data_IF_639704529100
#
_entry.id   IF_639704529100
#
_cell.length_a   1.000
_cell.length_b   1.000
_cell.length_c   1.000
_cell.angle_alpha   90.00
_cell.angle_beta   90.00
_cell.angle_gamma   90.00
#
_symmetry.space_group_name_H-M   'P 1'
#
loop_
_entity.id
_entity.type
_entity.pdbx_description
1 polymer ?
#
# COMPACT_ATOMS: atom_id res chain seq x y z
N UNK A 1 69.39 17.50 20.54
CA UNK A 1 68.70 16.80 20.24
C UNK A 1 67.33 16.91 20.10
N UNK A 2 66.82 17.54 18.72
CA UNK A 2 65.35 17.80 18.54
C UNK A 2 64.36 16.52 18.32
N UNK A 3 63.59 16.51 19.82
CA UNK A 3 62.07 15.77 19.90
C UNK A 3 61.42 15.15 18.89
N UNK A 4 62.01 15.14 17.80
CA UNK A 4 61.06 14.24 16.95
C UNK A 4 60.04 13.72 17.11
N UNK A 5 60.10 12.34 17.97
CA UNK A 5 59.10 11.82 18.95
C UNK A 5 58.00 12.53 19.32
N UNK A 6 58.26 13.89 19.95
CA UNK A 6 57.19 14.46 20.60
C UNK A 6 56.38 15.24 19.54
N UNK A 7 56.99 15.56 18.40
CA UNK A 7 56.43 16.19 17.32
C UNK A 7 55.52 15.37 16.31
N UNK A 8 56.32 13.73 15.93
CA UNK A 8 55.38 12.68 15.23
C UNK A 8 53.90 12.32 16.31
N UNK A 9 53.90 12.76 17.73
CA UNK A 9 52.72 12.26 18.37
C UNK A 9 51.94 13.65 18.38
N UNK A 10 52.19 14.77 18.24
CA UNK A 10 51.18 15.61 18.19
C UNK A 10 50.65 15.80 16.96
N UNK A 11 51.52 15.59 15.55
CA UNK A 11 50.55 15.15 14.29
C UNK A 11 49.78 14.24 14.61
N UNK A 12 50.32 12.96 15.03
CA UNK A 12 49.10 11.74 15.17
C UNK A 12 48.06 12.63 15.81
N UNK A 13 48.00 12.87 16.80
CA UNK A 13 46.98 13.61 17.52
C UNK A 13 45.54 14.64 16.84
N UNK A 14 46.39 15.54 15.91
CA UNK A 14 45.48 16.33 15.26
C UNK A 14 44.87 15.64 13.96
N UNK A 15 45.55 14.62 13.62
CA UNK A 15 44.90 13.40 12.69
C UNK A 15 44.36 12.50 13.05
N UNK A 16 43.84 12.33 14.46
CA UNK A 16 42.84 12.04 15.31
C UNK A 16 41.76 12.87 15.05
N UNK A 17 42.07 13.61 15.51
CA UNK A 17 41.14 14.80 16.14
C UNK A 17 40.54 15.35 15.27
N UNK A 18 41.26 15.58 13.68
CA UNK A 18 40.46 15.64 12.62
C UNK A 18 39.47 14.93 12.16
N UNK A 19 40.35 13.35 12.10
CA UNK A 19 38.82 12.44 11.62
C UNK A 19 37.56 12.61 12.41
N UNK A 20 37.73 12.75 13.77
CA UNK A 20 36.33 12.60 14.66
C UNK A 20 35.67 13.84 14.35
N UNK A 21 36.57 15.15 14.13
CA UNK A 21 35.54 16.88 13.86
C UNK A 21 34.77 16.17 12.62
N UNK A 22 35.77 15.85 11.56
CA UNK A 22 34.72 15.60 10.05
C UNK A 22 33.77 14.51 10.73
N UNK A 23 34.07 13.76 11.16
CA UNK A 23 32.21 12.25 11.88
C UNK A 23 31.54 13.34 12.45
N UNK A 24 32.07 13.87 13.40
CA UNK A 24 30.83 14.78 14.17
C UNK A 24 30.28 15.86 12.91
N UNK A 25 30.74 16.76 12.32
CA UNK A 25 30.15 17.26 11.61
C UNK A 25 28.96 16.85 10.57
N UNK A 26 29.34 15.45 9.87
CA UNK A 26 28.56 14.78 8.99
C UNK A 26 27.68 14.06 9.86
N UNK A 27 27.71 13.32 11.13
CA UNK A 27 26.63 13.21 12.24
C UNK A 27 25.96 14.02 12.63
N UNK A 28 26.30 15.51 12.65
CA UNK A 28 25.29 16.66 13.56
C UNK A 28 24.94 17.60 11.78
N UNK A 29 25.56 17.05 10.81
CA UNK A 29 24.78 17.78 9.78
C UNK A 29 23.06 17.23 9.56
N UNK A 30 22.10 18.69 9.88
CA UNK A 30 21.00 18.01 9.55
C UNK A 30 20.93 17.18 8.19
N UNK A 31 20.08 15.88 8.23
CA UNK A 31 19.90 15.04 7.23
C UNK A 31 18.66 16.35 6.92
N UNK A 32 18.89 16.39 5.90
CA UNK A 32 17.34 17.64 5.03
C UNK A 32 16.69 16.11 5.22
N UNK A 33 15.51 15.85 5.61
CA UNK A 33 14.51 15.38 5.84
C UNK A 33 13.68 16.07 4.04
N UNK A 34 14.11 15.50 2.90
CA UNK A 34 13.81 16.20 2.06
C UNK A 34 12.49 16.11 2.67
N UNK A 35 11.75 17.26 2.62
CA UNK A 35 10.68 18.18 1.46
C UNK A 35 10.49 18.17 -0.03
N UNK A 36 11.27 17.09 0.04
CA UNK A 36 10.61 16.53 -1.81
C UNK A 36 9.22 15.87 -0.88
N UNK A 37 8.55 17.01 -0.70
CA UNK A 37 7.07 17.02 -1.29
C UNK A 37 7.33 16.76 -2.30
N UNK A 38 7.41 16.73 -3.48
CA UNK A 38 7.11 16.59 -4.98
C UNK A 38 6.28 17.34 -4.90
N UNK A 39 6.25 19.31 -5.52
CA UNK A 39 5.75 19.85 -5.98
C UNK A 39 5.35 19.65 -7.27
N UNK A 40 4.85 18.67 -7.30
CA UNK A 40 3.44 18.09 -8.12
C UNK A 40 2.96 19.55 -9.16
N UNK A 41 3.60 20.13 -9.72
CA UNK A 41 3.50 20.68 -10.73
C UNK A 41 4.78 20.83 -12.08
N UNK A 42 5.68 19.83 -11.98
CA UNK A 42 6.13 19.64 -13.51
C UNK A 42 5.20 18.15 -14.14
N UNK A 43 4.19 17.56 -12.97
CA UNK A 43 3.35 16.77 -13.42
C UNK A 43 1.51 17.38 -13.81
N UNK A 44 1.59 18.51 -13.14
CA UNK A 44 0.50 19.20 -12.91
C UNK A 44 0.19 19.97 -14.42
N UNK A 45 1.16 19.90 -15.59
CA UNK A 45 0.57 20.51 -16.56
C UNK A 45 -0.28 19.44 -18.02
N UNK A 46 -0.12 18.36 -17.45
CA UNK A 46 -0.93 17.48 -17.91
C UNK A 46 -1.71 16.36 -17.41
N UNK A 47 -2.23 16.48 -16.69
CA UNK A 47 -3.19 15.80 -15.36
C UNK A 47 -4.49 17.01 -15.23
N UNK A 48 -5.65 16.42 -15.57
CA UNK A 48 -6.43 17.46 -14.96
C UNK A 48 -6.82 16.73 -13.54
N UNK A 49 -7.16 17.08 -12.84
CA UNK A 49 -7.89 16.36 -11.41
C UNK A 49 -9.31 16.97 -11.25
N UNK A 50 -10.02 15.86 -10.70
CA UNK A 50 -11.29 15.69 -10.65
C UNK A 50 -11.55 15.06 -8.87
N UNK A 51 -12.19 16.00 -8.47
CA UNK A 51 -12.48 15.39 -6.70
C UNK A 51 -13.99 15.03 -6.49
N UNK A 52 -13.82 13.69 -6.35
CA UNK A 52 -15.48 13.00 -6.13
C UNK A 52 -15.61 12.57 -5.04
N UNK A 53 -16.68 12.78 -4.48
CA UNK A 53 -17.38 12.38 -3.50
C UNK A 53 -18.81 10.96 -3.79
N UNK A 54 -18.27 9.75 -3.24
CA UNK A 54 -19.22 8.46 -3.43
C UNK A 54 -19.83 8.06 -2.22
N UNK A 55 -21.17 7.14 -2.46
CA UNK A 55 -21.23 6.13 -1.10
C UNK A 55 -20.81 4.72 -1.62
N UNK A 56 -21.29 4.04 -0.74
CA UNK A 56 -20.66 2.39 -0.77
C UNK A 56 -21.47 1.60 -1.83
N UNK A 57 -23.01 2.38 -2.07
CA UNK A 57 -23.84 1.55 -3.22
C UNK A 57 -23.51 1.83 -3.65
N UNK A 58 -22.69 3.06 -4.42
CA UNK A 58 -22.32 3.39 -5.77
C UNK A 58 -20.52 2.48 -6.31
N UNK A 59 -20.05 2.94 -5.49
CA UNK A 59 -18.77 2.39 -5.56
C UNK A 59 -18.71 0.85 -5.68
N UNK A 60 -19.81 -0.29 -4.80
CA UNK A 60 -19.93 -1.19 -4.99
C UNK A 60 -20.36 -1.58 -6.40
N UNK A 61 -20.67 -0.93 -7.43
CA UNK A 61 -21.45 -1.26 -8.25
C UNK A 61 -20.16 -0.79 -9.19
N UNK A 62 -19.67 -0.02 -9.11
CA UNK A 62 -18.28 0.20 -10.30
C UNK A 62 -17.16 -0.88 -9.85
N UNK A 63 -16.80 -1.65 -8.55
CA UNK A 63 -15.82 -2.61 -7.99
C UNK A 63 -16.24 -3.61 -8.72
N UNK A 64 -17.78 -3.75 -8.83
CA UNK A 64 -18.10 -5.70 -9.10
C UNK A 64 -18.00 -5.24 -10.61
N UNK A 65 -18.28 -4.06 -11.56
CA UNK A 65 -18.35 -3.97 -12.94
C UNK A 65 -16.91 -4.17 -13.58
N UNK A 66 -15.66 -3.57 -12.28
CA UNK A 66 -14.02 -3.84 -13.44
C UNK A 66 -13.90 -4.87 -12.46
N UNK A 67 -14.42 -6.38 -11.86
CA UNK A 67 -14.04 -7.39 -11.55
C UNK A 67 -14.37 -8.13 -12.47
N UNK A 68 -15.38 -8.20 -12.99
CA UNK A 68 -15.95 -8.52 -14.01
C UNK A 68 -15.42 -8.62 -15.08
N UNK A 69 -15.11 -7.36 -15.78
CA UNK A 69 -14.06 -6.89 -16.85
C UNK A 69 -12.72 -7.51 -17.03
N UNK A 70 -11.82 -6.88 -15.71
CA UNK A 70 -10.81 -7.73 -16.03
C UNK A 70 -10.68 -9.38 -15.81
N UNK A 71 -11.90 -10.11 -15.97
CA UNK A 71 -11.64 -11.16 -15.84
C UNK A 71 -10.49 -11.92 -14.28
N UNK A 72 -11.16 -11.69 -13.24
CA UNK A 72 -10.16 -11.69 -12.17
C UNK A 72 -11.56 -13.02 -11.68
N UNK A 73 -12.35 -13.34 -12.32
CA UNK A 73 -13.19 -14.47 -12.25
C UNK A 73 -12.85 -15.37 -13.10
N UNK A 74 -11.23 -16.20 -12.42
CA UNK A 74 -11.08 -17.21 -12.91
C UNK A 74 -11.56 -18.64 -12.40
N UNK A 75 -10.93 -19.49 -12.23
CA UNK A 75 -11.47 -21.24 -11.84
C UNK A 75 -11.98 -20.80 -10.67
N UNK A 76 -12.47 -19.93 -9.95
CA UNK A 76 -12.52 -19.50 -8.49
C UNK A 76 -13.15 -18.16 -8.34
N UNK A 77 -14.57 -18.39 -8.29
CA UNK A 77 -15.46 -16.89 -8.50
C UNK A 77 -15.08 -16.51 -7.22
N UNK A 78 -14.85 -14.90 -6.83
CA UNK A 78 -14.98 -14.23 -5.60
C UNK A 78 -15.45 -12.61 -5.61
N UNK A 79 -16.24 -12.68 -4.61
CA UNK A 79 -16.75 -11.01 -4.41
C UNK A 79 -16.16 -10.05 -3.56
N UNK A 80 -16.15 -9.01 -4.16
CA UNK A 80 -15.95 -7.63 -2.96
C UNK A 80 -17.02 -7.28 -2.81
N UNK A 81 -17.47 -6.82 -1.39
CA UNK A 81 -18.30 -5.73 -0.92
C UNK A 81 -18.55 -5.00 -0.24
N UNK A 82 -18.20 -3.80 0.09
CA UNK A 82 -18.14 -2.98 0.82
C UNK A 82 -19.51 -2.13 1.48
N UNK A 83 -19.75 -3.15 2.96
CA UNK A 83 -20.18 -2.92 3.60
C UNK A 83 -20.00 -2.05 4.86
N UNK A 84 -19.93 -2.06 6.17
CA UNK A 84 -19.56 -1.19 7.50
C UNK A 84 -17.40 -1.55 7.64
N UNK A 85 -17.34 -2.88 6.80
CA UNK A 85 -16.13 -3.11 6.49
C UNK A 85 -15.75 -3.77 5.02
N UNK A 86 -14.59 -4.02 4.26
CA UNK A 86 -14.13 -4.67 3.15
C UNK A 86 -14.73 -6.20 3.32
N UNK A 87 -15.65 -6.32 2.97
CA UNK A 87 -15.92 -7.75 2.40
C UNK A 87 -14.82 -8.63 2.05
N UNK A 88 -15.11 -9.57 1.64
CA UNK A 88 -14.15 -10.93 0.47
C UNK A 88 -14.67 -11.88 0.99
N UNK A 89 -15.06 -12.74 -0.30
CA UNK A 89 -16.10 -13.43 -0.09
C UNK A 89 -15.60 -14.43 -1.34
N UNK A 90 -14.82 -15.63 -1.19
CA UNK A 90 -14.53 -16.63 -2.22
C UNK A 90 -14.76 -18.55 -1.65
N UNK A 91 -13.79 -19.00 -2.54
CA UNK A 91 -13.83 -20.31 -2.73
C UNK A 91 -12.29 -20.90 -2.52
N UNK A 92 -11.97 -21.91 -1.38
CA UNK A 92 -10.71 -22.30 -1.91
C UNK A 92 -10.78 -23.96 -1.54
N UNK A 93 -10.10 -24.36 -2.50
CA UNK A 93 -9.64 -25.73 -2.50
C UNK A 93 -9.03 -25.96 -1.69
N UNK A 94 -9.11 -26.91 -0.27
CA UNK A 94 -8.57 -27.48 1.02
C UNK A 94 -8.86 -28.78 1.11
N UNK A 95 -8.16 -29.84 0.84
CA UNK A 95 -8.29 -31.78 1.04
C UNK A 95 -9.53 -31.85 -0.08
N UNK A 96 -8.86 -31.67 -0.90
CA UNK A 96 -10.11 -31.86 -2.36
C UNK A 96 -11.54 -31.73 -2.41
N UNK A 97 -11.82 -30.51 -1.19
CA UNK A 97 -13.38 -29.88 -0.99
C UNK A 97 -12.92 -28.23 -1.25
N UNK A 98 -14.09 -27.78 -2.03
CA UNK A 98 -14.17 -26.46 -1.98
C UNK A 98 -14.87 -26.10 -0.86
N UNK A 99 -13.89 -25.04 -0.05
CA UNK A 99 -14.88 -24.66 1.20
C UNK A 99 -14.86 -22.98 0.97
N UNK A 100 -16.19 -22.17 1.13
CA UNK A 100 -16.27 -21.09 1.34
C UNK A 100 -15.70 -20.04 2.42
N UNK A 101 -15.57 -19.19 1.58
CA UNK A 101 -14.54 -18.04 2.70
C UNK A 101 -15.06 -16.87 2.73
N UNK A 102 -15.08 -15.97 4.12
CA UNK A 102 -15.42 -14.65 4.08
C UNK A 102 -14.09 -14.18 4.77
N UNK A 103 -13.82 -13.01 4.07
CA UNK A 103 -12.74 -12.52 4.78
C UNK A 103 -13.14 -10.81 5.02
N UNK A 104 -12.78 -10.30 6.38
CA UNK A 104 -13.52 -8.79 6.71
C UNK A 104 -12.07 -7.56 6.99
N UNK A 105 -11.91 -7.08 6.37
CA UNK A 105 -10.75 -5.61 6.40
C UNK A 105 -11.01 -4.33 6.68
N UNK A 106 -10.69 -4.21 7.74
CA UNK A 106 -10.87 -2.37 7.90
C UNK A 106 -9.92 -1.80 6.99
N UNK A 107 -10.33 -1.11 6.18
CA UNK A 107 -9.88 0.06 5.04
C UNK A 107 -9.28 1.12 6.16
N UNK A 108 -8.07 2.04 5.30
CA UNK A 108 -7.27 2.71 5.42
C UNK A 108 -6.78 3.64 4.25
N UNK A 109 -7.39 5.03 3.77
CA UNK A 109 -7.06 5.54 3.02
C UNK A 109 -5.05 6.18 3.59
N UNK A 110 -4.30 6.10 2.63
CA UNK A 110 -3.25 6.32 3.12
C UNK A 110 -2.52 8.07 2.47
N UNK A 111 -1.57 8.76 3.44
CA UNK A 111 -1.12 10.36 2.36
C UNK A 111 -0.82 10.15 1.39
N UNK A 112 -0.39 9.02 0.79
CA UNK A 112 0.16 9.21 -0.63
C UNK A 112 -1.07 8.69 -1.58
N UNK A 113 -2.53 8.20 -1.04
CA UNK A 113 -3.58 8.02 -2.13
C UNK A 113 -3.66 7.19 -2.67
N UNK A 114 -3.25 5.48 -1.43
CA UNK A 114 -3.10 4.02 -1.60
C UNK A 114 -4.04 3.24 -0.61
N UNK A 115 -4.11 2.46 -0.08
CA UNK A 115 -5.56 2.24 0.43
C UNK A 115 -4.88 1.00 1.55
N UNK A 116 -5.01 1.05 2.38
CA UNK A 116 -4.32 -0.61 3.34
C UNK A 116 -5.73 -0.96 3.99
N UNK A 117 -5.68 -2.30 3.71
CA UNK A 117 -7.11 -3.21 4.19
C UNK A 117 -6.20 -3.86 5.15
N UNK A 118 -6.55 -3.64 6.44
CA UNK A 118 -6.01 -4.60 7.97
C UNK A 118 -7.07 -5.74 8.37
N UNK A 119 -6.93 -6.54 8.12
CA UNK A 119 -7.79 -7.98 8.18
C UNK A 119 -8.41 -7.83 9.85
N UNK A 120 -9.59 -8.09 9.77
CA UNK A 120 -10.60 -8.03 11.06
C UNK A 120 -10.80 -9.15 11.62
N UNK A 121 -11.69 -9.89 10.61
CA UNK A 121 -12.32 -11.34 10.77
C UNK A 121 -12.07 -12.36 9.71
N UNK A 122 -11.66 -13.53 9.80
CA UNK A 122 -11.87 -14.46 8.75
C UNK A 122 -13.33 -16.00 9.11
N UNK A 123 -13.69 -16.25 8.43
CA UNK A 123 -14.37 -17.74 7.94
C UNK A 123 -14.20 -18.27 7.46
N UNK A 124 -13.99 -19.61 7.88
CA UNK A 124 -13.34 -20.71 6.27
C UNK A 124 -14.55 -21.83 6.99
N UNK A 125 -15.86 -22.12 6.83
CA UNK A 125 -16.64 -22.86 7.25
C UNK A 125 -16.52 -22.87 8.95
N UNK A 126 -16.16 -24.01 9.48
CA UNK A 126 -16.08 -24.46 10.78
C UNK A 126 -14.59 -24.54 11.49
N UNK A 127 -13.76 -23.92 10.48
CA UNK A 127 -12.64 -24.44 10.84
C UNK A 127 -11.79 -22.99 11.57
N UNK A 128 -11.30 -22.68 12.52
CA UNK A 128 -10.13 -22.04 12.99
C UNK A 128 -8.42 -21.71 12.60
N UNK A 129 -8.33 -20.99 11.64
CA UNK A 129 -7.07 -21.57 11.00
C UNK A 129 -6.55 -20.22 11.43
N UNK A 130 -5.00 -19.94 12.01
CA UNK A 130 -4.25 -19.15 11.50
C UNK A 130 -4.48 -18.16 10.01
N UNK A 131 -4.95 -16.55 10.46
CA UNK A 131 -5.46 -15.37 8.97
C UNK A 131 -3.91 -15.97 8.43
N UNK A 132 -2.70 -15.64 8.99
CA UNK A 132 -1.68 -15.71 7.88
C UNK A 132 -1.73 -16.76 6.86
N UNK A 133 -2.31 -17.67 7.31
CA UNK A 133 -1.92 -19.36 6.78
C UNK A 133 -2.91 -18.90 5.40
N UNK A 134 -4.26 -18.70 5.48
CA UNK A 134 -5.44 -18.28 4.72
C UNK A 134 -4.75 -17.30 3.80
N UNK A 135 -4.16 -15.97 4.14
CA UNK A 135 -4.20 -14.84 3.74
C UNK A 135 -2.75 -15.52 2.65
N UNK A 136 -2.05 -16.40 2.63
CA UNK A 136 -0.72 -17.12 2.11
C UNK A 136 -1.90 -18.32 1.13
N UNK A 137 -2.32 -18.80 1.56
CA UNK A 137 -3.36 -19.46 0.78
C UNK A 137 -3.91 -19.24 -0.69
N UNK A 138 -4.67 -17.87 -0.39
CA UNK A 138 -5.25 -16.82 -1.32
C UNK A 138 -3.91 -16.48 -2.25
N UNK A 139 -3.22 -16.07 -1.50
CA UNK A 139 -1.83 -15.67 -2.52
C UNK A 139 -1.59 -16.75 -3.10
N UNK A 140 -1.40 -17.37 -2.91
CA UNK A 140 -1.06 -19.00 -4.01
C UNK A 140 -2.14 -19.59 -5.10
N UNK A 141 -3.59 -19.04 -4.79
CA UNK A 141 -4.57 -19.71 -5.55
C UNK A 141 -4.96 -18.64 -6.48
N UNK A 142 -5.02 -17.69 -6.17
CA UNK A 142 -5.28 -16.32 -6.89
C UNK A 142 -4.73 -15.92 -7.90
N UNK A 143 -5.04 -15.68 -8.86
CA UNK A 143 -3.96 -14.34 -9.66
C UNK A 143 -3.99 -13.15 -9.15
N UNK A 144 -3.26 -12.70 -8.30
CA UNK A 144 -2.87 -10.88 -7.77
C UNK A 144 -2.91 -9.96 -8.83
N UNK A 145 -3.80 -8.81 -9.19
CA UNK A 145 -2.95 -8.07 -10.00
C UNK A 145 -1.34 -7.41 -9.32
N UNK A 146 -1.01 -6.98 -10.01
CA UNK A 146 0.46 -5.77 -9.38
C UNK A 146 0.26 -4.80 -8.62
N UNK A 147 -1.12 -4.42 -8.74
CA UNK A 147 -1.34 -3.39 -7.54
C UNK A 147 -2.04 -4.25 -6.38
N UNK A 148 -1.95 -4.96 -6.17
CA UNK A 148 -2.21 -5.76 -4.84
C UNK A 148 -0.91 -6.39 -4.74
N UNK A 149 -0.61 -5.88 -3.39
CA UNK A 149 0.01 -6.72 -2.18
C UNK A 149 -0.72 -7.32 -0.85
N UNK A 150 -0.74 -8.81 -0.82
CA UNK A 150 -1.27 -9.73 0.25
C UNK A 150 0.06 -10.01 1.12
N UNK A 151 0.16 -9.28 2.49
CA UNK A 151 1.18 -9.49 3.03
C UNK A 151 0.46 -10.72 4.91
N UNK A 152 0.64 -11.28 4.60
CA UNK A 152 -0.20 -12.02 5.83
C UNK A 152 1.04 -12.08 6.90
N UNK A 153 1.96 -11.72 7.03
CA UNK A 153 2.59 -11.90 8.28
C UNK A 153 2.71 -10.52 8.79
N UNK A 154 1.82 -9.62 8.33
CA UNK A 154 1.42 -8.19 8.65
C UNK A 154 0.07 -8.04 8.88
N UNK A 155 -0.91 -9.35 8.16
CA UNK A 155 -2.46 -9.32 8.23
C UNK A 155 -3.09 -8.05 7.53
N UNK A 156 -1.91 -7.90 6.40
CA UNK A 156 -2.92 -6.62 5.43
C UNK A 156 -2.61 -6.67 3.83
N UNK A 157 -3.77 -5.76 3.02
CA UNK A 157 -3.52 -6.19 2.15
C UNK A 157 -2.96 -4.23 1.61
N UNK A 158 -2.05 -4.57 1.11
CA UNK A 158 -1.99 -3.10 0.32
C UNK A 158 -2.01 -2.58 -1.27
N UNK A 159 -3.38 -1.92 -1.24
CA UNK A 159 -4.13 -2.01 -2.52
C UNK A 159 -3.35 -0.68 -3.33
N UNK A 160 -2.67 -0.96 -4.12
CA UNK A 160 -1.38 0.28 -4.62
C UNK A 160 -2.27 1.25 -5.89
N UNK A 161 -3.69 1.87 -5.31
CA UNK A 161 -4.83 2.79 -6.43
C UNK A 161 -4.09 3.65 -7.73
N UNK A 162 -2.61 4.15 -7.39
CA UNK A 162 -2.25 4.78 -8.59
C UNK A 162 -1.38 3.87 -9.53
N UNK A 163 -1.44 2.86 -9.55
CA UNK A 163 -0.54 1.97 -10.60
C UNK A 163 -1.29 0.94 -10.94
N UNK A 164 -2.93 1.12 -10.26
CA UNK A 164 -4.03 0.54 -11.12
C UNK A 164 -3.91 0.68 -13.01
N UNK A 165 -4.19 -0.03 -13.80
CA UNK A 165 -4.82 0.05 -15.39
C UNK A 165 -5.90 0.17 -15.59
N UNK A 166 -6.44 1.76 -15.38
CA UNK A 166 -7.43 2.12 -15.62
C UNK A 166 -7.52 1.96 -17.08
N UNK A 167 -8.92 2.21 -18.04
CA UNK A 167 -9.09 2.67 -19.39
C UNK A 167 -8.81 4.22 -19.13
N UNK A 168 -8.01 4.64 -20.50
CA UNK A 168 -7.24 5.91 -20.86
C UNK A 168 -6.35 6.38 -19.70
N UNK A 169 -5.70 5.58 -18.86
CA UNK A 169 -4.30 5.98 -17.95
C UNK A 169 -4.95 6.85 -16.81
N UNK A 170 -6.31 6.99 -16.22
CA UNK A 170 -7.00 7.39 -15.03
C UNK A 170 -6.07 6.67 -14.18
N UNK A 171 -5.60 7.57 -13.44
CA UNK A 171 -5.25 7.29 -11.89
C UNK A 171 -6.01 8.07 -10.75
N UNK A 172 -5.95 6.69 -9.61
CA UNK A 172 -7.00 6.55 -8.67
C UNK A 172 -6.28 7.27 -7.32
N UNK A 173 -6.79 8.07 -6.48
CA UNK A 173 -5.88 8.59 -5.27
C UNK A 173 -7.24 8.33 -4.33
N UNK A 174 -7.50 7.94 -3.27
CA UNK A 174 -8.31 7.72 -1.91
C UNK A 174 -8.02 8.92 -1.08
N UNK A 175 -9.10 10.08 -1.16
CA UNK A 175 -8.64 11.25 -0.21
C UNK A 175 -9.01 10.65 1.49
N UNK A 176 -10.37 9.57 0.99
CA UNK A 176 -11.16 9.85 2.50
C UNK A 176 -12.23 8.50 2.30
N UNK A 177 -11.35 7.18 3.01
CA UNK A 177 -12.39 5.81 2.78
C UNK A 177 -12.79 5.47 4.35
N UNK A 178 -13.89 6.13 4.78
CA UNK A 178 -14.72 5.31 5.44
C UNK A 178 -15.93 5.37 5.56
N UNK A 179 -16.09 3.81 5.58
CA UNK A 179 -17.48 2.76 5.47
C UNK A 179 -17.81 3.00 6.71
N UNK A 180 -17.97 3.23 7.56
CA UNK A 180 -18.79 3.52 8.73
C UNK A 180 -19.89 4.12 8.66
N UNK A 181 -19.27 5.45 8.60
CA UNK A 181 -19.74 6.27 8.24
C UNK A 181 -20.21 7.26 6.44
N UNK A 182 -20.11 6.22 5.65
CA UNK A 182 -20.58 6.33 3.97
C UNK A 182 -19.58 7.44 3.73
N UNK A 183 -18.80 8.40 4.03
CA UNK A 183 -17.89 9.19 3.70
C UNK A 183 -16.80 8.52 2.62
N UNK A 184 -16.73 8.42 1.45
CA UNK A 184 -15.38 8.23 0.58
C UNK A 184 -15.19 9.59 -0.52
N UNK A 185 -14.35 9.52 -0.87
CA UNK A 185 -13.79 10.31 -1.90
C UNK A 185 -12.26 10.13 -2.35
N UNK A 186 -12.59 10.61 -3.35
CA UNK A 186 -11.31 10.03 -4.45
C UNK A 186 -11.06 11.14 -5.24
N UNK A 187 -9.48 11.62 -6.05
CA UNK A 187 -9.10 12.51 -6.61
C UNK A 187 -8.65 11.27 -7.99
N UNK A 188 -9.82 11.54 -9.23
CA UNK A 188 -9.72 11.22 -10.20
C UNK A 188 -8.36 12.07 -10.95
N UNK A 189 -7.21 11.59 -11.60
CA UNK A 189 -6.00 12.29 -12.40
C UNK A 189 -6.08 11.25 -13.65
N UNK A 190 -6.55 12.69 -14.84
CA UNK A 190 -7.10 12.56 -15.92
C UNK A 190 -6.03 12.97 -16.94
N UNK A 191 -5.19 11.97 -17.20
CA UNK A 191 -3.97 12.86 -18.57
C UNK A 191 -4.86 13.47 -19.81
N UNK A 192 -4.12 14.74 -20.27
CA UNK A 192 -4.51 15.95 -20.57
C UNK A 192 -3.04 15.86 -21.92
N UNK A 193 -2.92 14.62 -22.45
CA UNK A 193 -2.23 14.45 -23.81
C UNK A 193 -2.87 14.50 -24.79
#
# INVERSE_FOLDING_TARGET
MKNKWKLAFFILLGSVAAILITLFIMASAPVEEGENIPNTSEAAEREVSFDITTNKADLNKVINHYLEEEGFSGSIDYQVLLQDEVELYGAIPVFGQELQMKLTFEPKALKNGDLVLRQESISLGALNLPVSYVMNLIKSSYEIPEWVEIRPGEETVYVSLQTMKLKSNIKVRANKFDLKRDNISFTLLVPVD
#
